data_IF_263191607333
#
_entry.id   IF_263191607333
#
_cell.length_a   1.000
_cell.length_b   1.000
_cell.length_c   1.000
_cell.angle_alpha   90.00
_cell.angle_beta   90.00
_cell.angle_gamma   90.00
#
_symmetry.space_group_name_H-M   'P 1'
#
loop_
_entity.id
_entity.type
_entity.pdbx_description
1 polymer ?
#
# COMPACT_ATOMS: atom_id res chain seq x y z
N UNK A 1 -18.65 46.88 -18.75
CA UNK A 1 -17.85 45.56 -19.33
C UNK A 1 -18.17 44.82 -17.98
N UNK A 2 -18.70 44.14 -18.03
CA UNK A 2 -18.93 42.98 -16.39
C UNK A 2 -17.97 41.75 -17.04
N UNK A 3 -16.91 41.52 -16.80
CA UNK A 3 -16.22 40.30 -16.67
C UNK A 3 -16.47 39.33 -16.04
N UNK A 4 -17.75 38.18 -15.80
CA UNK A 4 -17.68 37.21 -14.68
C UNK A 4 -16.76 35.97 -14.77
N UNK A 5 -15.73 36.22 -14.16
CA UNK A 5 -14.83 35.16 -14.02
C UNK A 5 -15.50 33.68 -13.59
N UNK A 6 -15.12 32.62 -14.06
CA UNK A 6 -15.38 31.62 -13.56
C UNK A 6 -15.60 30.81 -12.28
N UNK A 7 -17.04 30.96 -11.70
CA UNK A 7 -17.03 30.17 -9.88
C UNK A 7 -16.06 29.21 -10.06
N UNK A 8 -15.92 29.07 -9.26
CA UNK A 8 -14.55 27.11 -8.55
C UNK A 8 -15.62 26.89 -8.44
N UNK A 9 -15.95 25.63 -9.06
CA UNK A 9 -16.64 24.41 -8.77
C UNK A 9 -16.54 24.23 -7.43
N UNK A 10 -17.57 23.54 -6.89
CA UNK A 10 -17.18 22.73 -5.41
C UNK A 10 -17.10 21.34 -6.20
N UNK A 11 -15.56 21.73 -5.89
CA UNK A 11 -15.05 19.92 -5.65
C UNK A 11 -15.44 18.99 -4.50
N UNK A 12 -16.32 18.34 -5.18
CA UNK A 12 -17.14 17.41 -3.71
C UNK A 12 -15.66 16.41 -3.56
N UNK A 13 -15.39 16.75 -2.30
CA UNK A 13 -13.97 15.98 -1.70
C UNK A 13 -14.86 15.08 -1.48
N UNK A 14 -14.37 13.49 -2.19
CA UNK A 14 -14.80 12.33 -1.44
C UNK A 14 -13.70 11.67 -0.54
N UNK A 15 -14.09 11.93 0.80
CA UNK A 15 -13.38 11.61 1.86
C UNK A 15 -12.83 10.34 1.66
N UNK A 16 -11.90 9.72 1.31
CA UNK A 16 -11.36 8.41 1.12
C UNK A 16 -10.90 7.74 2.58
N UNK A 17 -9.91 8.71 3.07
CA UNK A 17 -9.42 7.42 4.54
C UNK A 17 -9.66 8.61 5.47
N UNK A 18 -10.58 8.57 6.63
CA UNK A 18 -10.58 9.44 7.82
C UNK A 18 -10.10 8.41 8.79
N UNK A 19 -9.16 9.34 9.75
CA UNK A 19 -8.62 9.07 10.89
C UNK A 19 -9.15 9.90 11.99
N UNK A 20 -10.39 9.39 13.23
CA UNK A 20 -10.67 10.25 14.20
C UNK A 20 -10.24 9.43 15.55
N UNK A 21 -9.77 10.37 16.03
CA UNK A 21 -9.27 10.84 17.70
C UNK A 21 -8.04 9.36 17.41
N UNK A 22 -7.61 9.07 16.75
CA UNK A 22 -6.46 7.90 16.80
C UNK A 22 -5.40 8.00 17.68
N UNK A 23 -5.13 6.66 18.32
CA UNK A 23 -3.74 6.74 19.48
C UNK A 23 -3.43 5.44 19.07
N UNK A 24 -2.09 5.25 19.29
CA UNK A 24 -1.55 3.67 19.55
C UNK A 24 -0.37 3.72 20.50
N UNK A 25 -0.54 3.05 21.21
CA UNK A 25 0.66 2.53 22.74
C UNK A 25 0.85 1.43 22.59
N UNK A 26 2.03 0.64 21.94
CA UNK A 26 2.80 -0.49 22.56
C UNK A 26 2.84 -0.82 23.59
N UNK A 27 3.14 -2.44 24.17
CA UNK A 27 3.68 -2.57 25.08
C UNK A 27 5.34 -3.17 25.27
N UNK A 28 6.18 -2.89 25.66
CA UNK A 28 7.54 -2.72 25.67
C UNK A 28 7.99 -3.87 26.75
N UNK A 29 8.82 -4.30 27.04
CA UNK A 29 9.69 -4.55 28.40
C UNK A 29 10.38 -3.59 29.34
N UNK A 30 10.08 -1.81 29.26
CA UNK A 30 10.24 -0.76 29.14
C UNK A 30 9.08 -0.37 30.04
N UNK A 31 7.70 -0.31 29.42
CA UNK A 31 6.56 -0.30 29.84
C UNK A 31 5.85 0.28 28.23
N UNK A 32 4.69 1.27 28.84
CA UNK A 32 3.80 1.28 27.87
C UNK A 32 4.50 3.04 27.17
N UNK A 33 4.72 2.41 25.75
CA UNK A 33 5.46 3.62 24.81
C UNK A 33 3.89 4.08 23.93
N UNK A 34 3.38 5.22 24.05
CA UNK A 34 2.35 5.82 23.49
C UNK A 34 3.21 6.19 21.87
N UNK A 35 3.11 5.92 20.68
CA UNK A 35 3.49 6.22 19.53
C UNK A 35 2.54 7.20 18.76
N UNK A 36 1.49 7.07 18.87
CA UNK A 36 0.69 8.00 18.81
C UNK A 36 -0.59 8.02 19.45
N UNK A 37 -0.63 9.94 19.38
CA UNK A 37 -1.61 10.45 20.30
C UNK A 37 -2.42 11.52 19.84
N UNK A 38 -3.95 11.10 19.26
CA UNK A 38 -4.99 11.57 19.08
C UNK A 38 -4.74 12.55 18.13
N UNK A 39 -4.96 11.47 16.87
CA UNK A 39 -4.59 11.42 15.37
C UNK A 39 -5.92 11.76 14.29
N UNK A 40 -5.98 13.12 14.17
CA UNK A 40 -7.04 13.27 12.76
C UNK A 40 -6.77 14.14 11.85
N UNK A 41 -7.03 13.07 10.98
CA UNK A 41 -6.27 13.26 9.44
C UNK A 41 -7.36 12.44 8.51
N UNK A 42 -8.06 13.91 7.28
CA UNK A 42 -8.96 13.15 6.21
C UNK A 42 -8.46 13.58 4.88
N UNK A 43 -8.05 12.24 4.16
CA UNK A 43 -7.00 12.45 2.77
C UNK A 43 -9.01 12.05 1.63
N UNK A 44 -8.34 13.15 0.86
CA UNK A 44 -9.50 12.61 -0.35
C UNK A 44 -9.42 11.75 -1.69
N UNK A 45 -10.06 11.17 -2.18
CA UNK A 45 -9.56 10.24 -3.32
C UNK A 45 -8.69 11.06 -4.24
N UNK A 46 -7.37 10.44 -4.47
CA UNK A 46 -6.67 10.71 -5.86
C UNK A 46 -5.72 12.00 -5.23
N UNK A 47 -6.19 12.48 -3.72
CA UNK A 47 -5.35 13.06 -2.96
C UNK A 47 -3.64 12.58 -2.92
N UNK A 48 -2.44 13.14 -3.04
CA UNK A 48 -1.00 13.17 -3.08
C UNK A 48 -0.75 13.55 -1.35
N UNK A 49 -0.41 12.74 -0.52
CA UNK A 49 -0.06 12.90 0.88
C UNK A 49 1.22 12.72 1.18
N UNK A 50 2.24 14.03 1.68
CA UNK A 50 3.74 13.11 2.24
C UNK A 50 3.70 13.55 3.69
N UNK A 51 3.90 12.42 4.27
CA UNK A 51 4.23 12.78 6.20
C UNK A 51 5.40 12.52 6.13
N UNK A 52 6.16 14.19 6.92
CA UNK A 52 7.24 14.47 6.86
C UNK A 52 7.60 14.55 8.42
N UNK A 53 8.93 13.99 9.02
CA UNK A 53 9.16 14.21 10.34
C UNK A 53 10.31 13.42 10.58
N UNK A 54 10.93 13.85 11.94
CA UNK A 54 11.82 13.08 12.20
C UNK A 54 11.95 11.53 12.85
N UNK A 55 13.01 10.55 12.56
CA UNK A 55 12.59 9.24 13.14
C UNK A 55 12.14 9.23 14.30
N UNK A 56 11.15 8.06 14.34
CA UNK A 56 10.71 7.49 15.27
C UNK A 56 9.54 8.21 16.06
N UNK A 57 8.83 9.42 15.24
CA UNK A 57 7.50 10.65 15.02
C UNK A 57 6.61 9.68 14.94
N UNK A 58 6.54 8.18 14.55
CA UNK A 58 5.41 7.48 14.37
C UNK A 58 4.98 7.41 12.90
N UNK A 59 5.13 8.00 11.70
CA UNK A 59 5.03 7.79 10.39
C UNK A 59 4.75 6.51 10.30
N UNK A 60 5.56 5.56 10.61
CA UNK A 60 5.52 4.14 9.92
C UNK A 60 4.44 3.92 10.35
N UNK A 61 3.92 3.61 11.58
CA UNK A 61 3.30 3.48 12.41
C UNK A 61 1.82 3.58 12.28
N UNK A 62 1.47 5.08 11.61
CA UNK A 62 0.20 5.77 11.36
C UNK A 62 -0.10 4.98 9.84
N UNK A 63 0.84 4.75 8.96
CA UNK A 63 0.79 3.70 7.63
C UNK A 63 0.09 2.47 7.89
N UNK A 64 1.28 1.71 8.64
CA UNK A 64 0.74 0.40 9.24
C UNK A 64 -0.88 0.76 9.41
N UNK A 65 -1.49 1.21 10.28
CA UNK A 65 -2.62 1.39 10.78
C UNK A 65 -3.71 1.39 9.77
N UNK A 66 -2.90 2.89 8.93
CA UNK A 66 -3.75 2.76 7.30
C UNK A 66 -3.99 1.71 5.98
N UNK A 67 -2.94 0.97 6.70
CA UNK A 67 -2.56 -0.33 5.91
C UNK A 67 -3.50 -1.50 6.17
N UNK A 68 -3.82 -1.74 7.50
CA UNK A 68 -4.73 -2.24 8.12
C UNK A 68 -3.76 -3.47 8.74
N UNK A 69 -2.60 -3.32 8.74
CA UNK A 69 -1.05 -3.84 9.25
C UNK A 69 -0.90 -4.36 10.75
N UNK A 70 -2.23 -3.40 11.24
CA UNK A 70 -2.08 -3.16 13.18
C UNK A 70 -3.47 -1.86 13.56
N UNK A 71 -4.32 -2.56 14.47
CA UNK A 71 -5.53 -1.85 14.86
C UNK A 71 -5.31 -0.77 15.89
N UNK A 72 -5.49 0.52 15.88
CA UNK A 72 -5.26 1.53 17.32
C UNK A 72 -5.71 0.61 18.35
N UNK A 73 -5.03 1.27 19.69
CA UNK A 73 -5.40 1.17 20.80
C UNK A 73 -6.89 1.97 20.79
N UNK A 74 -7.66 3.24 20.25
CA UNK A 74 -8.27 3.90 20.48
C UNK A 74 -8.45 4.49 19.42
N UNK A 75 -9.67 4.84 19.23
CA UNK A 75 -10.21 5.97 17.84
C UNK A 75 -10.63 4.97 16.59
N UNK A 76 -10.80 5.60 15.40
CA UNK A 76 -11.36 4.67 14.41
C UNK A 76 -10.30 5.37 13.21
N UNK A 77 -10.06 4.27 11.86
CA UNK A 77 -9.84 4.52 10.53
C UNK A 77 -10.84 3.73 9.78
N UNK A 78 -11.15 4.99 8.67
CA UNK A 78 -12.46 4.32 7.43
C UNK A 78 -11.54 4.50 6.42
N UNK A 79 -11.91 4.10 5.40
CA UNK A 79 -11.43 3.61 4.03
C UNK A 79 -12.48 3.68 3.29
N UNK A 80 -13.34 4.84 2.17
CA UNK A 80 -14.29 4.92 1.93
C UNK A 80 -15.56 4.18 2.36
N UNK A 81 -15.51 5.09 3.33
CA UNK A 81 -16.61 4.76 4.99
C UNK A 81 -17.07 3.57 5.28
N UNK A 82 -15.63 2.32 5.11
CA UNK A 82 -15.98 1.21 5.64
C UNK A 82 -14.16 0.90 6.83
N UNK A 83 -14.88 0.81 8.29
CA UNK A 83 -13.82 1.02 9.19
C UNK A 83 -12.71 0.06 8.40
N UNK A 84 -11.67 0.10 9.02
CA UNK A 84 -10.33 -0.93 8.67
C UNK A 84 -9.96 -1.64 9.78
N UNK A 85 -10.44 -2.91 9.93
CA UNK A 85 -10.46 -4.05 10.04
C UNK A 85 -9.23 -5.24 10.70
N UNK A 86 -8.41 -4.73 9.03
CA UNK A 86 -7.83 -5.78 8.76
C UNK A 86 -6.68 -5.12 7.08
N UNK A 87 -5.63 -5.99 6.64
CA UNK A 87 -5.69 -5.81 5.15
C UNK A 87 -6.33 -5.70 3.94
N UNK A 88 -6.65 -4.99 3.23
CA UNK A 88 -7.43 -4.73 2.16
C UNK A 88 -7.11 -4.58 0.43
N UNK A 89 -7.57 -5.10 -0.65
CA UNK A 89 -7.31 -4.91 -1.90
C UNK A 89 -7.46 -3.31 -2.02
N UNK A 90 -8.18 -2.27 -1.91
CA UNK A 90 -8.30 -1.53 -1.61
C UNK A 90 -6.67 -0.79 -1.55
N UNK A 91 -5.94 -0.78 -0.40
CA UNK A 91 -4.67 -0.33 0.22
C UNK A 91 -3.65 -1.11 -0.10
N UNK A 92 -2.86 -0.82 -0.98
CA UNK A 92 -1.38 -1.26 -1.26
C UNK A 92 -0.48 -0.54 -0.12
N UNK A 93 0.30 -1.21 -0.11
CA UNK A 93 1.67 -0.66 0.61
C UNK A 93 2.59 -1.34 0.09
N UNK A 94 4.15 -0.33 -0.37
CA UNK A 94 5.27 -0.52 -0.48
C UNK A 94 6.17 -0.40 0.56
N UNK A 95 7.09 -1.67 0.63
CA UNK A 95 7.80 -1.39 2.01
C UNK A 95 9.10 -0.96 1.81
N UNK A 96 9.49 -0.43 2.61
CA UNK A 96 10.92 0.56 2.51
C UNK A 96 11.83 -1.35 2.23
N UNK A 97 11.85 -2.00 2.81
CA UNK A 97 12.34 -3.43 2.51
C UNK A 97 11.40 -4.08 1.30
N UNK A 98 12.54 -4.27 0.29
CA UNK A 98 11.77 -5.34 -0.82
C UNK A 98 10.35 -6.28 -0.42
N UNK A 99 10.84 -6.82 0.54
CA UNK A 99 9.68 -8.04 1.66
C UNK A 99 9.77 -9.25 0.44
N UNK A 100 10.58 -9.46 -0.55
CA UNK A 100 10.52 -10.75 -1.51
C UNK A 100 11.42 -11.58 -0.37
N UNK A 101 10.40 -12.89 -0.81
CA UNK A 101 10.68 -13.88 -0.09
C UNK A 101 11.86 -14.92 -1.14
N UNK A 102 12.96 -14.79 0.35
CA UNK A 102 14.39 -15.19 -0.77
C UNK A 102 14.37 -16.92 -1.56
N UNK A 103 13.31 -17.53 -1.09
CA UNK A 103 13.92 -19.34 -1.24
C UNK A 103 12.85 -18.71 -2.89
N UNK A 104 12.02 -17.88 -3.03
CA UNK A 104 11.21 -17.71 -4.90
C UNK A 104 12.31 -17.10 -5.25
N UNK A 105 11.94 -17.12 -6.89
CA UNK A 105 12.34 -16.77 -7.97
C UNK A 105 11.00 -15.12 -7.72
N UNK A 106 12.17 -14.38 -8.99
CA UNK A 106 11.41 -13.16 -8.98
C UNK A 106 9.99 -13.64 -9.61
N UNK A 107 9.93 -14.48 -10.35
CA UNK A 107 8.69 -14.58 -11.26
C UNK A 107 7.57 -15.18 -10.11
N UNK A 108 8.06 -16.06 -9.03
CA UNK A 108 7.04 -16.67 -8.38
C UNK A 108 6.88 -16.06 -6.61
N UNK A 109 7.43 -14.83 -6.44
CA UNK A 109 7.45 -13.88 -5.74
C UNK A 109 5.72 -12.68 -6.50
N UNK A 110 6.15 -12.67 -7.47
CA UNK A 110 4.92 -11.96 -8.31
C UNK A 110 4.15 -12.87 -8.63
N UNK A 111 3.99 -14.46 -8.66
CA UNK A 111 2.95 -15.13 -8.94
C UNK A 111 1.90 -15.16 -7.91
N UNK A 112 2.95 -15.51 -6.85
CA UNK A 112 2.14 -15.24 -5.22
C UNK A 112 0.74 -13.92 -5.15
N UNK A 113 1.46 -12.88 -5.46
CA UNK A 113 0.42 -12.09 -5.43
C UNK A 113 -0.54 -12.11 -6.52
N UNK A 114 -0.49 -12.59 -7.62
CA UNK A 114 -1.47 -12.17 -8.45
C UNK A 114 -2.03 -13.52 -8.32
N UNK A 115 -1.84 -14.73 -7.90
CA UNK A 115 -3.21 -15.76 -7.25
C UNK A 115 -3.68 -15.37 -6.62
N UNK A 116 -2.92 -14.63 -5.54
CA UNK A 116 -3.97 -14.19 -4.44
C UNK A 116 -5.27 -13.01 -5.11
N UNK A 117 -4.89 -12.37 -5.80
CA UNK A 117 -6.11 -11.48 -6.29
C UNK A 117 -6.20 -12.03 -7.20
N UNK A 118 -6.37 -12.52 -8.14
CA UNK A 118 -6.95 -13.60 -9.68
C UNK A 118 -7.30 -14.70 -9.21
N UNK A 119 -6.72 -15.49 -8.31
CA UNK A 119 -6.45 -17.18 -8.62
C UNK A 119 -8.02 -17.36 -8.83
N UNK A 120 -9.17 -16.91 -7.26
CA UNK A 120 -10.37 -17.18 -7.55
C UNK A 120 -11.15 -16.96 -9.29
N UNK A 121 -10.66 -16.29 -10.09
CA UNK A 121 -11.39 -15.68 -11.11
C UNK A 121 -10.21 -16.13 -12.72
N UNK A 122 -9.26 -16.52 -12.45
CA UNK A 122 -8.42 -17.13 -13.49
C UNK A 122 -7.62 -18.27 -13.80
N UNK A 123 -7.85 -18.67 -14.64
CA UNK A 123 -6.84 -19.77 -15.00
C UNK A 123 -5.33 -19.91 -14.48
N UNK A 124 -4.67 -20.65 -14.17
CA UNK A 124 -3.31 -20.89 -14.13
C UNK A 124 -2.63 -20.57 -15.43
N UNK A 125 -3.02 -20.49 -16.54
CA UNK A 125 -2.31 -19.79 -17.97
C UNK A 125 -2.44 -18.30 -17.76
N UNK A 126 -3.59 -18.00 -17.46
CA UNK A 126 -4.09 -16.47 -17.17
C UNK A 126 -3.41 -15.89 -16.45
N UNK A 127 -3.28 -16.42 -15.00
CA UNK A 127 -2.04 -16.49 -14.03
C UNK A 127 -0.79 -15.82 -14.61
N UNK A 128 -0.33 -16.63 -15.07
CA UNK A 128 1.08 -16.88 -15.47
C UNK A 128 1.49 -15.73 -16.20
N UNK A 129 0.34 -15.59 -17.58
CA UNK A 129 0.81 -14.40 -18.23
C UNK A 129 0.89 -12.82 -17.74
N UNK A 130 -0.42 -12.84 -16.82
CA UNK A 130 -0.49 -11.47 -15.98
C UNK A 130 1.24 -11.32 -15.10
N UNK A 131 1.95 -12.38 -14.91
CA UNK A 131 3.26 -12.26 -14.08
C UNK A 131 3.94 -12.04 -15.06
N UNK A 132 4.35 -12.53 -16.12
CA UNK A 132 4.86 -12.06 -17.48
C UNK A 132 5.43 -10.85 -17.64
N UNK A 133 3.57 -10.71 -18.10
CA UNK A 133 3.48 -9.08 -18.58
C UNK A 133 3.83 -8.18 -16.96
N UNK A 134 3.93 -8.50 -16.12
CA UNK A 134 4.36 -7.60 -14.85
C UNK A 134 5.96 -7.65 -14.72
N UNK A 135 6.66 -8.97 -15.27
CA UNK A 135 7.87 -8.31 -15.38
C UNK A 135 8.30 -8.03 -16.19
N UNK A 136 7.85 -8.08 -17.46
CA UNK A 136 8.03 -6.90 -18.18
C UNK A 136 8.21 -5.53 -18.35
N UNK A 137 7.33 -5.24 -17.22
CA UNK A 137 6.71 -3.80 -17.18
C UNK A 137 7.86 -3.23 -16.66
N UNK A 138 8.17 -3.76 -16.29
CA UNK A 138 9.66 -3.15 -14.88
C UNK A 138 10.81 -3.86 -15.35
N UNK A 139 10.76 -4.27 -16.42
CA UNK A 139 12.27 -3.94 -17.44
C UNK A 139 12.69 -6.00 -16.54
N UNK A 140 12.09 -6.86 -16.12
CA UNK A 140 12.70 -7.90 -15.57
C UNK A 140 12.66 -9.23 -15.89
N UNK A 141 12.24 -9.62 -17.26
CA UNK A 141 12.03 -10.30 -18.27
C UNK A 141 13.06 -11.34 -17.90
N UNK A 142 14.47 -11.07 -18.06
CA UNK A 142 15.36 -11.39 -18.17
C UNK A 142 15.79 -12.07 -16.46
N UNK A 143 15.45 -11.80 -16.02
CA UNK A 143 15.66 -11.89 -13.98
C UNK A 143 14.61 -12.79 -13.73
N UNK A 144 13.39 -13.20 -14.41
CA UNK A 144 11.90 -13.94 -13.87
C UNK A 144 12.27 -14.89 -13.00
N UNK A 145 13.60 -16.01 -13.14
CA UNK A 145 13.90 -17.42 -13.01
C UNK A 145 14.92 -16.95 -11.98
N UNK A 146 15.56 -16.02 -11.31
CA UNK A 146 16.57 -15.40 -10.20
C UNK A 146 15.88 -15.58 -9.21
N UNK A 147 16.62 -15.79 -7.64
CA UNK A 147 16.14 -15.29 -6.37
C UNK A 147 16.28 -13.85 -6.08
N UNK A 148 15.86 -13.45 -5.17
CA UNK A 148 16.46 -11.98 -4.53
C UNK A 148 17.68 -11.93 -4.14
N UNK A 149 18.64 -13.37 -3.99
CA UNK A 149 20.04 -12.82 -3.77
C UNK A 149 20.89 -13.00 -4.92
N UNK A 150 20.23 -13.00 -6.48
CA UNK A 150 21.00 -13.35 -7.19
C UNK A 150 21.02 -12.00 -8.23
N UNK A 151 20.02 -10.75 -7.42
CA UNK A 151 19.72 -9.59 -8.36
C UNK A 151 20.00 -7.87 -7.50
N UNK A 152 20.37 -7.26 -8.49
CA UNK A 152 20.44 -5.78 -7.41
C UNK A 152 18.92 -5.87 -6.55
N UNK A 153 19.78 -4.58 -5.74
CA UNK A 153 18.79 -3.66 -4.38
C UNK A 153 17.59 -3.13 -5.24
N UNK A 154 17.79 -2.08 -6.73
CA UNK A 154 16.89 -1.54 -7.51
C UNK A 154 16.34 -2.65 -8.13
N UNK A 155 16.87 -3.87 -8.43
CA UNK A 155 15.64 -4.68 -9.21
C UNK A 155 15.02 -5.34 -8.21
N UNK A 156 15.51 -5.80 -6.72
CA UNK A 156 14.49 -6.30 -5.42
C UNK A 156 13.15 -5.13 -5.29
N UNK A 157 13.85 -3.64 -5.40
CA UNK A 157 12.24 -2.53 -5.28
C UNK A 157 11.77 -2.84 -6.51
N UNK A 158 12.09 -2.84 -7.76
CA UNK A 158 11.16 -2.93 -9.16
C UNK A 158 10.20 -4.34 -8.69
N UNK A 159 10.91 -5.27 -8.30
CA UNK A 159 9.68 -6.71 -8.36
C UNK A 159 8.86 -6.18 -7.45
N UNK A 160 9.43 -6.00 -5.95
CA UNK A 160 8.40 -5.55 -4.85
C UNK A 160 6.92 -4.75 -5.47
N UNK A 161 7.50 -3.74 -5.73
CA UNK A 161 6.75 -3.06 -6.31
C UNK A 161 5.60 -3.28 -7.17
N UNK A 162 6.00 -4.13 -8.23
CA UNK A 162 5.10 -4.50 -9.19
C UNK A 162 4.03 -5.65 -8.28
N UNK A 163 4.28 -6.64 -7.70
CA UNK A 163 3.67 -7.55 -6.17
C UNK A 163 2.41 -6.82 -5.81
N UNK A 164 3.03 -5.16 -5.81
CA UNK A 164 1.98 -4.45 -4.25
C UNK A 164 0.86 -3.99 -5.55
N UNK A 165 1.84 -3.26 -6.18
CA UNK A 165 0.82 -1.76 -7.28
C UNK A 165 -0.17 -2.18 -8.19
N UNK A 166 0.61 -3.13 -9.29
CA UNK A 166 -0.36 -4.04 -10.32
C UNK A 166 -1.72 -4.92 -10.19
N UNK A 167 -1.68 -5.58 -8.62
CA UNK A 167 -2.70 -6.08 -8.31
C UNK A 167 -3.33 -5.62 -7.63
N UNK A 168 -3.69 -4.04 -6.96
CA UNK A 168 -4.35 -3.68 -6.51
C UNK A 168 -5.35 -2.68 -7.43
N UNK A 169 -4.87 -1.98 -8.05
CA UNK A 169 -5.53 -1.15 -9.30
C UNK A 169 -6.76 -2.15 -10.16
N UNK A 170 -7.64 -1.62 -9.95
CA UNK A 170 -8.72 -1.94 -11.08
C UNK A 170 -8.15 -1.47 -12.32
N UNK A 171 -7.87 -2.51 -13.61
CA UNK A 171 -7.35 -1.84 -14.67
C UNK A 171 -9.05 -1.78 -15.57
N UNK A 172 -8.90 -0.22 -15.34
CA UNK A 172 -10.50 0.38 -16.00
C UNK A 172 -10.70 -0.37 -17.70
#
# INVERSE_FOLDING_TARGET
>A
MNTTGPSPHPSMSTKFIEIHGVEQTFKTAKGLFPALRDIHLTIAKGEFVALIGHSGCGKSTLLNLIAGLTTPTNGALLCANKEIKGPGPERAVVFQNHSLLPWLTCFDNIYLAVERVFGAKETKAQLKARTDAALALVGLTHAGLKRPGEISGGMKQRVGTVSYTHLTLPTS
#
